data_IF_925510407236
#
_entry.id   IF_925510407236
#
_cell.length_a   1.000
_cell.length_b   1.000
_cell.length_c   1.000
_cell.angle_alpha   90.00
_cell.angle_beta   90.00
_cell.angle_gamma   90.00
#
_symmetry.space_group_name_H-M   'P 1'
#
loop_
_entity.id
_entity.type
_entity.pdbx_description
1 polymer ?
#
# COMPACT_ATOMS: atom_id res chain seq x y z
N UNK A 1 -3.08 14.72 8.26
CA UNK A 1 -3.63 13.81 7.35
C UNK A 1 -4.04 12.71 7.70
N UNK A 2 -3.45 11.70 8.68
CA UNK A 2 -3.16 10.19 8.89
C UNK A 2 -4.65 9.93 9.58
N UNK A 3 -4.83 10.85 9.89
CA UNK A 3 -6.53 10.44 10.70
C UNK A 3 -7.98 10.47 9.47
N UNK A 4 -7.38 10.93 8.21
CA UNK A 4 -8.26 10.98 7.38
C UNK A 4 -8.22 9.29 6.41
N UNK A 5 -7.46 8.65 6.70
CA UNK A 5 -7.39 7.06 6.21
C UNK A 5 -7.41 6.74 7.07
N UNK A 6 -8.41 5.35 6.68
CA UNK A 6 -8.62 4.09 7.71
C UNK A 6 -7.69 3.52 8.13
N UNK A 7 -7.77 3.36 9.38
CA UNK A 7 -6.58 2.66 10.24
C UNK A 7 -7.22 0.99 10.87
N UNK A 8 -5.74 0.25 10.76
CA UNK A 8 -6.15 -1.13 10.57
C UNK A 8 -5.43 -1.36 12.38
N UNK A 9 -6.44 -2.23 13.18
CA UNK A 9 -6.07 -1.79 14.58
C UNK A 9 -5.37 -3.45 15.59
N UNK A 10 -5.41 -4.07 14.60
CA UNK A 10 -5.15 -5.79 14.85
C UNK A 10 -4.59 -6.37 13.96
N UNK A 11 -3.73 -7.66 14.18
CA UNK A 11 -3.24 -8.30 12.82
C UNK A 11 -4.89 -9.09 12.14
N UNK A 12 -5.48 -9.15 13.04
CA UNK A 12 -6.69 -9.69 12.20
C UNK A 12 -7.38 -9.06 11.46
N UNK A 13 -7.73 -7.40 11.93
CA UNK A 13 -7.86 -6.96 10.41
C UNK A 13 -7.38 -6.67 9.23
N UNK A 14 -5.65 -6.67 9.35
CA UNK A 14 -4.93 -6.69 8.55
C UNK A 14 -5.26 -7.62 7.53
N UNK A 15 -5.12 -8.67 8.18
CA UNK A 15 -5.46 -10.06 7.15
C UNK A 15 -6.79 -9.81 6.37
N UNK A 16 -8.07 -9.89 7.03
CA UNK A 16 -9.02 -9.56 6.79
C UNK A 16 -9.01 -8.24 5.59
N UNK A 17 -8.54 -7.30 5.71
CA UNK A 17 -8.37 -6.20 4.69
C UNK A 17 -7.77 -6.42 3.12
N UNK A 18 -6.48 -7.39 3.56
CA UNK A 18 -5.52 -8.27 2.47
C UNK A 18 -6.42 -9.29 1.69
N UNK A 19 -6.65 -10.31 2.92
CA UNK A 19 -7.71 -11.02 1.74
C UNK A 19 -9.13 -10.98 1.27
N UNK A 20 -9.56 -10.06 2.05
CA UNK A 20 -11.02 -9.59 1.48
C UNK A 20 -11.14 -8.86 0.12
N UNK A 21 -10.04 -8.31 -0.43
CA UNK A 21 -10.06 -7.47 -1.48
C UNK A 21 -9.89 -8.17 -2.64
N UNK A 22 -10.43 -8.34 -3.86
CA UNK A 22 -10.16 -9.25 -4.84
C UNK A 22 -9.91 -8.15 -5.72
N UNK A 23 -10.64 -6.82 -5.58
CA UNK A 23 -11.23 -6.26 -7.16
C UNK A 23 -9.99 -5.06 -6.78
N UNK A 24 -9.28 -4.85 -5.86
CA UNK A 24 -8.08 -3.89 -6.11
C UNK A 24 -6.85 -3.92 -5.45
N UNK A 25 -5.95 -2.75 -5.45
CA UNK A 25 -4.83 -2.75 -4.88
C UNK A 25 -4.99 -3.07 -3.26
N UNK A 26 -3.95 -3.40 -2.79
CA UNK A 26 -4.21 -3.11 -1.11
C UNK A 26 -3.17 -2.11 -0.68
N UNK A 27 -2.70 -1.14 -0.37
CA UNK A 27 -1.80 -0.08 -0.30
C UNK A 27 -2.09 -0.31 1.52
N UNK A 28 -0.88 -0.46 1.80
CA UNK A 28 -0.64 -0.09 3.64
C UNK A 28 0.36 0.64 3.73
N UNK A 29 0.64 1.38 4.74
CA UNK A 29 1.63 1.97 5.74
C UNK A 29 1.71 1.53 6.96
N UNK A 30 2.76 1.55 7.07
CA UNK A 30 3.40 0.25 8.13
C UNK A 30 4.52 1.71 9.01
N UNK A 31 3.74 2.16 10.50
CA UNK A 31 4.51 3.50 10.84
C UNK A 31 3.75 4.14 12.38
N UNK A 32 4.20 5.31 12.46
CA UNK A 32 3.36 5.74 13.34
C UNK A 32 2.79 7.15 12.77
N UNK A 33 1.58 7.68 13.17
CA UNK A 33 0.57 8.38 12.92
C UNK A 33 1.44 10.15 13.19
N UNK A 34 2.19 9.67 14.53
CA UNK A 34 2.81 11.28 15.03
C UNK A 34 4.08 11.01 14.68
N UNK A 35 4.87 9.97 13.60
CA UNK A 35 6.15 10.30 12.88
C UNK A 35 6.24 11.70 11.90
N UNK A 36 7.01 12.06 11.91
CA UNK A 36 7.08 13.05 11.02
C UNK A 36 7.68 12.84 9.73
N UNK A 37 8.04 11.53 8.94
CA UNK A 37 8.07 10.66 7.56
C UNK A 37 7.13 10.16 7.32
N UNK A 38 6.09 9.60 8.81
CA UNK A 38 4.71 9.30 8.18
C UNK A 38 3.83 9.97 7.52
N UNK A 39 3.90 11.56 8.62
CA UNK A 39 3.36 12.29 8.42
C UNK A 39 3.11 12.80 6.76
N UNK A 40 3.98 13.03 6.66
CA UNK A 40 4.66 13.39 4.91
C UNK A 40 4.25 12.32 3.91
N UNK A 41 4.39 11.20 4.17
CA UNK A 41 3.92 9.93 3.31
C UNK A 41 2.54 10.14 3.65
N UNK A 42 1.56 10.17 4.56
CA UNK A 42 0.47 10.39 4.67
C UNK A 42 -0.13 10.91 3.81
N UNK A 43 0.22 11.94 3.76
CA UNK A 43 -0.29 13.52 3.51
C UNK A 43 -0.49 13.09 2.03
N UNK A 44 0.58 12.72 1.52
CA UNK A 44 0.94 12.33 -0.24
C UNK A 44 -0.25 11.32 -0.21
N UNK A 45 -0.01 9.93 0.54
CA UNK A 45 -1.26 9.03 0.06
C UNK A 45 -2.60 9.37 0.00
N UNK A 46 -2.71 10.54 1.28
CA UNK A 46 -4.23 11.46 1.09
C UNK A 46 -4.74 12.03 -0.02
N UNK A 47 -3.67 12.38 -0.33
CA UNK A 47 -4.07 13.76 -1.80
C UNK A 47 -4.26 12.89 -3.31
N UNK A 48 -3.78 11.86 -3.06
CA UNK A 48 -4.35 11.06 -4.30
C UNK A 48 -5.37 9.58 -3.74
N UNK A 49 -5.35 9.99 -2.92
CA UNK A 49 -6.24 8.48 -2.70
C UNK A 49 -7.69 8.53 -3.49
N UNK A 50 -8.35 9.54 -3.36
CA UNK A 50 -9.74 9.96 -4.15
C UNK A 50 -9.57 9.65 -5.59
N UNK A 51 -8.19 9.74 -5.92
CA UNK A 51 -8.07 9.54 -7.60
C UNK A 51 -7.97 8.16 -7.78
N UNK A 52 -7.56 7.53 -7.12
CA UNK A 52 -6.97 5.99 -7.41
C UNK A 52 -8.28 4.85 -6.69
N UNK A 53 -9.17 5.41 -6.17
CA UNK A 53 -10.07 5.03 -5.21
C UNK A 53 -10.71 3.54 -5.69
N UNK A 54 -10.92 3.73 -7.03
CA UNK A 54 -11.19 2.17 -8.06
C UNK A 54 -10.34 1.34 -7.88
N UNK A 55 -8.75 1.66 -8.32
CA UNK A 55 -8.25 0.35 -8.01
C UNK A 55 -7.21 -0.06 -7.25
N UNK A 56 -7.48 0.79 -5.91
CA UNK A 56 -5.81 1.43 -5.09
C UNK A 56 -7.35 1.41 -4.04
N UNK A 57 -7.10 0.85 -2.44
CA UNK A 57 -7.59 0.58 -1.15
C UNK A 57 -6.29 0.82 -0.34
N UNK A 58 -5.98 2.38 0.77
CA UNK A 58 -5.31 2.90 1.35
C UNK A 58 -5.82 2.53 2.82
N UNK A 59 -4.97 1.89 3.48
CA UNK A 59 -4.70 1.06 4.70
C UNK A 59 -3.83 2.28 6.17
N UNK A 60 -3.76 2.50 6.49
CA UNK A 60 -2.65 2.55 7.83
C UNK A 60 -2.68 1.38 8.97
N UNK A 61 -1.18 1.38 9.38
CA UNK A 61 -0.84 0.51 10.82
C UNK A 61 0.32 0.97 11.49
N UNK A 62 -0.03 1.23 12.72
CA UNK A 62 0.75 1.44 13.47
C UNK A 62 1.52 0.12 14.20
N UNK A 63 2.52 0.21 13.90
CA UNK A 63 3.16 -0.91 14.28
C UNK A 63 3.73 -1.04 15.82
N UNK A 64 3.47 -0.10 16.81
CA UNK A 64 3.56 -0.41 18.07
C UNK A 64 2.07 -1.32 18.77
N UNK A 65 0.95 -0.52 17.97
CA UNK A 65 -0.70 -1.14 18.20
C UNK A 65 -0.74 -2.83 17.43
N UNK A 66 0.15 -3.17 16.27
CA UNK A 66 0.13 -3.97 15.68
C UNK A 66 1.29 -4.90 15.53
N UNK A 67 2.07 -5.31 16.01
CA UNK A 67 3.53 -5.53 16.02
C UNK A 67 3.32 -6.82 15.36
N UNK A 68 2.34 -7.68 14.72
CA UNK A 68 2.34 -8.96 14.52
C UNK A 68 3.33 -9.08 13.06
N UNK A 69 3.11 -7.97 12.24
CA UNK A 69 3.84 -8.09 11.21
C UNK A 69 5.14 -7.50 10.86
N UNK A 70 6.20 -7.26 12.19
CA UNK A 70 7.32 -6.14 12.30
C UNK A 70 8.30 -6.90 11.98
N UNK A 71 8.68 -8.36 12.18
CA UNK A 71 10.06 -9.17 12.09
C UNK A 71 9.41 -9.89 10.48
N UNK A 72 8.39 -10.24 10.13
CA UNK A 72 8.62 -11.02 9.21
C UNK A 72 8.32 -9.75 8.08
N UNK A 73 7.51 -8.99 8.18
CA UNK A 73 8.64 -8.11 7.14
C UNK A 73 9.31 -7.11 6.76
N UNK A 74 10.22 -6.95 7.90
CA UNK A 74 11.55 -6.04 8.89
C UNK A 74 10.85 -4.68 8.66
N UNK A 75 10.04 -4.38 9.38
CA UNK A 75 9.43 -3.31 9.89
C UNK A 75 10.59 -2.01 10.79
N UNK A 76 11.66 -1.67 9.82
CA UNK A 76 12.94 -1.01 10.91
C UNK A 76 12.86 0.30 10.70
N UNK A 77 12.10 0.54 9.86
CA UNK A 77 11.83 1.76 9.00
C UNK A 77 10.91 3.13 9.58
N UNK A 78 11.48 4.15 9.45
CA UNK A 78 10.43 5.01 10.51
C UNK A 78 8.78 4.76 9.48
N UNK A 79 8.93 5.04 8.43
CA UNK A 79 7.58 4.56 7.15
C UNK A 79 8.28 3.40 6.62
N UNK A 80 7.25 2.61 6.26
CA UNK A 80 7.18 1.52 4.72
C UNK A 80 5.42 1.66 4.72
N UNK A 81 5.83 1.78 3.20
CA UNK A 81 4.50 1.54 2.12
C UNK A 81 4.78 -0.01 1.57
N UNK A 82 3.50 -1.18 1.59
CA UNK A 82 3.72 -1.88 0.98
C UNK A 82 2.38 -2.22 0.21
N UNK A 83 2.72 -3.00 -0.68
CA UNK A 83 1.41 -3.10 -1.64
C UNK A 83 1.23 -4.94 -1.64
N UNK A 84 -0.59 -5.23 -1.50
CA UNK A 84 -0.86 -6.48 -2.15
C UNK A 84 -2.12 -6.14 -2.92
N UNK A 85 -2.21 -7.68 -3.62
CA UNK A 85 -3.10 -7.94 -4.51
C UNK A 85 -3.49 -9.60 -4.49
N UNK A 86 -5.06 -9.55 -3.76
CA UNK A 86 -5.96 -10.67 -4.20
C UNK A 86 -4.66 -11.81 -3.47
N UNK A 87 -4.72 -11.48 -2.04
CA UNK A 87 -3.99 -11.83 -1.10
C UNK A 87 -2.44 -12.35 -1.10
N UNK A 88 -1.85 -11.63 -1.80
CA UNK A 88 -0.51 -11.47 -2.34
C UNK A 88 0.44 -10.16 -2.11
N UNK A 89 1.75 -10.23 -1.16
CA UNK A 89 2.69 -9.20 -1.36
C UNK A 89 3.14 -9.15 -2.99
N UNK A 90 2.74 -7.84 -3.31
CA UNK A 90 3.39 -7.80 -4.87
C UNK A 90 4.74 -7.08 -4.44
N UNK A 91 5.82 -7.64 -5.09
CA UNK A 91 7.24 -6.83 -4.63
C UNK A 91 7.63 -6.86 -6.72
N UNK A 92 7.95 -5.38 -6.68
CA UNK A 92 8.77 -4.90 -7.54
C UNK A 92 9.62 -4.40 -7.44
N UNK A 93 10.77 -4.65 -8.95
CA UNK A 93 11.98 -3.74 -8.75
C UNK A 93 12.14 -2.19 -9.35
N UNK A 94 11.88 -1.06 -8.29
CA UNK A 94 11.80 0.23 -8.52
C UNK A 94 13.16 0.59 -8.27
N UNK A 95 14.39 0.31 -8.75
CA UNK A 95 15.33 0.71 -8.84
C UNK A 95 16.27 1.09 -7.20
N UNK A 96 15.41 0.87 -6.06
CA UNK A 96 16.50 1.18 -4.98
C UNK A 96 17.11 0.07 -4.43
N UNK A 97 17.12 -1.11 -5.07
CA UNK A 97 17.24 -2.06 -4.60
C UNK A 97 16.72 -2.74 -3.26
N UNK A 98 15.53 -2.07 -2.98
CA UNK A 98 14.72 -3.09 -2.02
C UNK A 98 13.39 -3.20 -2.89
N UNK A 99 12.95 -4.52 -3.18
CA UNK A 99 11.88 -5.04 -3.97
C UNK A 99 10.60 -5.25 -3.54
N UNK A 100 10.82 -5.65 -2.04
CA UNK A 100 9.91 -5.30 -1.05
C UNK A 100 8.79 -4.82 -0.67
N UNK A 101 9.36 -3.55 -0.15
CA UNK A 101 8.78 -2.10 0.26
C UNK A 101 8.96 -0.81 -0.31
N UNK A 102 8.40 0.40 0.05
CA UNK A 102 8.77 1.91 -0.22
C UNK A 102 9.25 1.83 0.97
N UNK A 103 10.44 2.42 1.64
CA UNK A 103 11.10 3.05 2.64
C UNK A 103 11.46 4.45 2.88
N UNK A 104 10.74 5.28 1.68
CA UNK A 104 11.20 6.81 1.37
C UNK A 104 9.96 7.49 1.27
N UNK A 105 9.65 8.64 1.87
CA UNK A 105 9.15 9.52 1.33
C UNK A 105 8.25 9.89 0.14
N UNK A 106 7.64 9.03 -0.71
CA UNK A 106 7.04 9.76 -1.97
C UNK A 106 6.51 11.39 -1.47
N UNK A 107 6.94 12.28 -1.85
CA UNK A 107 6.69 13.93 -1.56
C UNK A 107 5.68 14.25 -2.65
N UNK A 108 6.20 13.74 -4.13
CA UNK A 108 5.09 14.01 -5.28
C UNK A 108 3.78 12.55 -5.70
N UNK A 109 2.80 13.55 -5.11
CA UNK A 109 1.30 13.07 -6.02
C UNK A 109 1.95 12.20 -7.05
N UNK A 110 2.45 13.02 -7.82
CA UNK A 110 2.73 11.88 -9.28
C UNK A 110 3.73 10.62 -9.34
N UNK A 111 4.10 10.97 -8.23
CA UNK A 111 4.94 9.41 -7.82
C UNK A 111 4.10 8.37 -7.51
N UNK A 112 2.97 8.89 -6.52
CA UNK A 112 2.51 7.63 -5.86
C UNK A 112 1.50 7.23 -7.24
N UNK A 113 0.78 8.26 -7.52
CA UNK A 113 0.44 7.14 -9.17
C UNK A 113 0.82 6.48 -9.89
N UNK A 114 2.66 7.09 -10.05
CA UNK A 114 3.21 6.66 -11.55
C UNK A 114 3.25 4.88 -10.75
N UNK A 115 3.61 4.60 -8.95
CA UNK A 115 4.15 3.63 -8.58
C UNK A 115 2.85 2.66 -8.65
N UNK A 116 1.72 3.54 -8.21
CA UNK A 116 0.36 2.19 -8.64
C UNK A 116 0.20 1.59 -10.05
N UNK A 117 0.61 2.91 -11.08
CA UNK A 117 0.41 2.48 -12.05
C UNK A 117 0.97 1.30 -13.00
N UNK A 118 2.85 1.20 -12.27
CA UNK A 118 3.62 0.28 -12.30
C UNK A 118 3.09 -0.83 -11.78
N UNK A 119 2.30 -1.18 -10.63
CA UNK A 119 1.96 -2.45 -10.31
C UNK A 119 0.74 -2.66 -10.66
N UNK A 120 0.05 -1.80 -11.28
CA UNK A 120 -1.15 -2.42 -12.27
C UNK A 120 -0.33 -3.29 -13.56
N UNK A 121 0.52 -2.74 -14.21
CA UNK A 121 1.21 -3.06 -15.30
C UNK A 121 1.99 -4.65 -14.73
N UNK A 122 2.40 -4.36 -13.69
CA UNK A 122 2.93 -5.99 -13.39
C UNK A 122 1.94 -6.82 -12.94
N UNK A 123 0.89 -6.72 -12.52
CA UNK A 123 -0.03 -7.57 -12.21
C UNK A 123 -0.74 -8.18 -13.50
N UNK A 124 -0.77 -7.31 -15.07
CA UNK A 124 -1.08 -7.80 -16.00
C UNK A 124 -0.19 -8.28 -16.96
N UNK A 125 1.27 -8.17 -16.82
CA UNK A 125 1.93 -8.97 -16.97
C UNK A 125 2.38 -10.55 -16.37
N UNK A 126 2.24 -10.63 -15.50
CA UNK A 126 1.97 -11.42 -14.78
C UNK A 126 0.48 -12.57 -14.83
N UNK A 127 -0.13 -12.17 -15.91
CA UNK A 127 -1.36 -12.81 -16.09
C UNK A 127 -2.08 -13.04 -14.85
N UNK A 128 -2.25 -12.55 -14.11
CA UNK A 128 -3.01 -12.52 -12.61
C UNK A 128 -4.67 -12.33 -13.09
N UNK A 129 -4.92 -13.13 -13.85
CA UNK A 129 -6.14 -13.28 -14.44
C UNK A 129 -7.60 -12.90 -14.41
N UNK A 130 -8.66 -12.05 -14.27
CA UNK A 130 -10.19 -12.06 -13.49
C UNK A 130 -10.36 -11.23 -14.55
N UNK A 131 -11.90 -11.40 -14.46
CA UNK A 131 -13.11 -10.12 -14.80
C UNK A 131 -12.83 -9.09 -14.46
N UNK A 132 -12.02 -8.65 -12.97
CA UNK A 132 -11.94 -8.16 -12.21
C UNK A 132 -10.38 -6.65 -12.71
N UNK A 133 -9.39 -7.50 -13.35
CA UNK A 133 -8.27 -7.12 -13.70
C UNK A 133 -8.73 -5.95 -15.31
N UNK A 134 -9.80 -6.62 -16.05
CA UNK A 134 -10.64 -5.85 -16.87
C UNK A 134 -11.07 -4.73 -16.66
N UNK A 135 -11.92 -4.69 -15.01
CA UNK A 135 -12.87 -3.71 -15.03
C UNK A 135 -11.50 -2.98 -14.45
N UNK A 136 -10.24 -3.28 -13.72
CA UNK A 136 -9.28 -2.46 -13.53
C UNK A 136 -8.80 -1.46 -14.41
N UNK A 137 -8.57 -2.10 -15.51
CA UNK A 137 -8.15 -1.42 -17.04
C UNK A 137 -9.23 -0.34 -17.70
N UNK A 138 -10.18 -0.94 -17.53
CA UNK A 138 -11.52 -0.03 -18.53
C UNK A 138 -11.91 1.18 -17.72
N UNK A 139 -11.11 1.66 -16.37
CA UNK A 139 -11.23 2.74 -15.61
C UNK A 139 -10.55 3.90 -15.93
#
# INVERSE_FOLDING_TARGET
MSFMLAHLENGWQVDQAILSEEDKIVLIRFGHDWDPTCMKMDESLFAVAEKVKNFCTMYLVDISQVPDFNKMYELYDPCTVMFFFRNKHIMIDLGTGNNNKINWVMEDKQEVIDIIEVILYYILIRNIRSVTINRLISI
#
